data_IF_330695477467
#
_entry.id   IF_330695477467
#
_cell.length_a   1.000
_cell.length_b   1.000
_cell.length_c   1.000
_cell.angle_alpha   90.00
_cell.angle_beta   90.00
_cell.angle_gamma   90.00
#
_symmetry.space_group_name_H-M   'P 1'
#
loop_
_entity.id
_entity.type
_entity.pdbx_description
1 polymer ?
#
# COMPACT_ATOMS: atom_id res chain seq x y z
N UNK A 1 -6.93 -8.21 -5.68
CA UNK A 1 -7.82 -8.53 -4.75
C UNK A 1 -7.04 -9.49 -4.26
N UNK A 2 -7.47 -10.73 -2.72
CA UNK A 2 -6.86 -11.30 -1.81
C UNK A 2 -6.06 -12.26 -2.64
N UNK A 3 -4.96 -13.00 -2.50
CA UNK A 3 -3.75 -13.81 -3.37
C UNK A 3 -2.69 -12.80 -4.41
N UNK A 4 -3.47 -11.76 -5.04
CA UNK A 4 -2.86 -10.65 -5.82
C UNK A 4 -1.97 -10.24 -5.48
N UNK A 5 -0.66 -10.73 -6.65
CA UNK A 5 0.71 -10.00 -6.49
C UNK A 5 0.50 -8.67 -7.21
N UNK A 6 1.32 -7.81 -6.33
CA UNK A 6 1.42 -6.13 -7.19
C UNK A 6 2.42 -5.76 -6.87
N UNK A 7 2.84 -4.73 -7.43
CA UNK A 7 3.68 -3.88 -7.30
C UNK A 7 3.25 -2.69 -6.70
N UNK A 8 4.19 -2.26 -5.66
CA UNK A 8 3.68 -0.63 -4.97
C UNK A 8 4.34 0.67 -5.96
N UNK A 9 3.85 1.83 -6.33
CA UNK A 9 4.33 2.35 -7.05
C UNK A 9 5.67 3.04 -6.39
N UNK A 10 6.48 2.88 -7.29
CA UNK A 10 7.93 2.72 -7.09
C UNK A 10 8.69 4.93 -7.39
N UNK A 11 7.45 5.52 -8.05
CA UNK A 11 7.96 7.19 -7.67
C UNK A 11 7.52 7.84 -6.43
N UNK A 12 8.59 8.34 -6.06
CA UNK A 12 8.59 8.75 -4.16
C UNK A 12 7.42 9.82 -4.14
N UNK A 13 7.08 10.52 -4.85
CA UNK A 13 6.04 11.78 -5.15
C UNK A 13 4.74 11.10 -5.51
N UNK A 14 4.46 10.52 -5.95
CA UNK A 14 3.33 9.88 -6.55
C UNK A 14 2.74 8.80 -5.19
N UNK A 15 3.56 7.86 -4.69
CA UNK A 15 3.98 6.93 -3.48
C UNK A 15 3.27 7.82 -1.81
N UNK A 16 3.64 9.08 -2.28
CA UNK A 16 3.46 10.09 -1.07
C UNK A 16 1.90 10.23 -0.81
N UNK A 17 1.64 10.65 -2.12
CA UNK A 17 0.55 11.63 -2.85
C UNK A 17 -1.23 10.52 -2.21
N UNK A 18 -0.49 8.86 -2.54
CA UNK A 18 -1.66 7.98 -2.54
C UNK A 18 -2.25 7.96 -0.99
N UNK A 19 -1.40 7.89 -0.32
CA UNK A 19 -1.83 8.66 1.21
C UNK A 19 -2.78 9.52 1.50
N UNK A 20 -3.32 10.45 0.44
CA UNK A 20 -4.31 11.71 0.90
C UNK A 20 -5.24 11.58 1.81
N UNK A 21 -5.48 11.04 1.40
CA UNK A 21 -7.17 10.04 1.93
C UNK A 21 -6.77 10.34 3.88
N UNK A 22 -5.50 9.86 4.03
CA UNK A 22 -5.38 9.06 5.60
C UNK A 22 -4.61 10.07 6.18
N UNK A 23 -4.05 11.38 5.98
CA UNK A 23 -3.03 12.11 6.63
C UNK A 23 -3.47 12.50 8.33
N UNK A 24 -2.47 12.06 8.39
CA UNK A 24 -2.59 11.89 10.09
C UNK A 24 -3.11 10.49 10.35
N UNK A 25 -3.57 9.63 9.60
CA UNK A 25 -4.36 8.80 10.61
C UNK A 25 -2.93 7.40 10.45
N UNK A 26 -3.05 6.67 12.22
CA UNK A 26 -2.06 5.97 12.71
C UNK A 26 -1.32 4.88 11.77
N UNK A 27 -2.70 4.24 11.46
CA UNK A 27 -2.69 2.97 10.85
C UNK A 27 -2.38 2.87 9.27
N UNK A 28 -3.53 3.54 8.20
CA UNK A 28 -3.64 3.99 7.42
C UNK A 28 -2.74 4.61 6.48
N UNK A 29 -2.05 5.87 7.07
CA UNK A 29 -1.63 7.01 6.94
C UNK A 29 -0.13 6.64 6.39
N UNK A 30 0.45 7.66 5.53
CA UNK A 30 2.01 7.55 5.25
C UNK A 30 2.96 7.61 6.71
N UNK A 31 4.06 6.79 6.59
CA UNK A 31 5.31 6.97 7.60
C UNK A 31 6.57 6.02 6.89
N UNK A 32 7.50 6.23 7.35
CA UNK A 32 8.59 5.85 7.06
C UNK A 32 9.08 4.18 7.33
N UNK A 33 8.19 3.07 7.88
CA UNK A 33 8.23 2.06 7.35
C UNK A 33 7.87 1.45 6.09
N UNK A 34 6.64 2.22 5.74
CA UNK A 34 6.03 2.19 4.34
C UNK A 34 6.42 2.63 3.15
N UNK A 35 7.41 3.87 3.49
CA UNK A 35 8.16 4.56 2.79
C UNK A 35 9.71 3.51 1.94
N UNK A 36 9.75 2.79 2.95
CA UNK A 36 10.67 1.52 2.74
C UNK A 36 10.49 0.61 1.67
N UNK A 37 9.38 0.43 1.79
CA UNK A 37 8.27 -0.78 0.72
C UNK A 37 8.51 0.14 -0.66
N UNK A 38 8.65 0.98 -0.85
CA UNK A 38 8.38 1.61 -1.99
C UNK A 38 8.62 0.77 -3.24
N UNK A 39 8.16 0.78 -4.81
CA UNK A 39 8.36 0.06 -5.49
C UNK A 39 8.35 -1.71 -5.08
N UNK A 40 8.29 -2.09 -4.24
CA UNK A 40 8.57 -3.37 -3.78
C UNK A 40 6.81 -4.04 -4.10
N UNK A 41 7.66 -5.45 -4.25
CA UNK A 41 6.62 -6.54 -4.95
C UNK A 41 5.57 -6.71 -3.22
N UNK A 42 4.05 -7.28 -3.26
CA UNK A 42 3.90 -7.72 -2.21
C UNK A 42 2.41 -8.09 -2.82
N UNK A 43 1.87 -9.19 -1.72
CA UNK A 43 0.50 -10.40 -1.84
C UNK A 43 -0.63 -9.15 -1.52
N UNK A 44 -1.47 -9.12 -1.65
CA UNK A 44 -2.84 -8.72 -0.94
C UNK A 44 -3.63 -9.89 0.04
N UNK A 45 -3.17 -9.45 1.54
CA UNK A 45 -4.09 -10.53 2.33
C UNK A 45 -5.57 -10.06 2.18
N UNK A 46 -5.78 -9.07 2.46
CA UNK A 46 -6.97 -7.92 2.91
C UNK A 46 -7.65 -7.31 2.04
N UNK A 47 -9.02 -6.71 1.74
CA UNK A 47 -9.34 -5.38 1.41
C UNK A 47 -10.36 -5.18 2.00
N UNK A 48 -10.44 -3.69 2.52
CA UNK A 48 -11.61 -3.19 3.31
C UNK A 48 -12.55 -1.84 2.47
N UNK A 49 -13.60 -1.79 2.54
CA UNK A 49 -14.41 -0.75 2.82
C UNK A 49 -14.07 0.69 1.95
N UNK A 50 -13.24 1.06 3.18
CA UNK A 50 -12.59 2.43 3.20
C UNK A 50 -11.40 2.45 1.98
N UNK A 51 -11.47 1.29 0.88
CA UNK A 51 -10.61 1.05 0.09
C UNK A 51 -9.27 1.22 0.60
N UNK A 52 -8.71 0.03 1.21
CA UNK A 52 -7.17 0.20 1.73
C UNK A 52 -7.15 -1.77 1.50
N UNK A 53 -5.61 -1.97 1.40
CA UNK A 53 -5.73 -3.57 1.58
C UNK A 53 -4.58 -3.88 2.85
N UNK A 54 -4.74 -4.55 3.11
CA UNK A 54 -3.05 -5.30 4.05
C UNK A 54 -2.68 -6.12 3.21
N UNK A 55 -1.35 -6.08 2.85
CA UNK A 55 -0.61 -6.62 2.31
C UNK A 55 0.87 -7.30 2.91
N UNK A 56 1.11 -8.42 2.26
CA UNK A 56 2.67 -9.16 2.89
C UNK A 56 3.12 -8.72 2.00
N UNK A 57 4.87 -8.74 2.76
CA UNK A 57 5.65 -8.98 1.69
C UNK A 57 6.92 -10.34 2.01
N UNK A 58 7.75 -10.22 1.37
CA UNK A 58 8.51 -11.56 1.16
C UNK A 58 8.80 -12.09 2.84
N UNK A 59 9.54 -10.93 3.48
CA UNK A 59 9.77 -11.13 4.79
C UNK A 59 8.85 -10.85 5.45
N UNK A 60 7.49 -11.50 5.23
CA UNK A 60 6.23 -11.61 6.14
C UNK A 60 6.01 -10.66 6.87
N UNK A 61 6.61 -8.76 6.78
CA UNK A 61 5.99 -8.21 6.93
C UNK A 61 4.30 -7.59 6.70
N UNK A 62 3.36 -7.29 7.39
CA UNK A 62 2.04 -6.66 6.82
C UNK A 62 2.45 -5.30 7.64
N UNK A 63 1.50 -4.80 6.29
CA UNK A 63 1.20 -3.26 6.40
C UNK A 63 0.00 -2.55 5.42
N UNK A 64 -0.78 -1.92 5.98
CA UNK A 64 -2.10 -1.50 5.07
C UNK A 64 -1.85 -0.22 4.56
N UNK A 65 -2.12 -0.23 3.28
CA UNK A 65 -2.09 0.58 1.89
C UNK A 65 -3.22 0.91 1.23
N UNK A 66 -3.54 2.29 1.25
CA UNK A 66 -4.83 2.46 0.32
C UNK A 66 -4.45 2.19 -1.30
N UNK A 67 -5.78 1.81 -1.50
CA UNK A 67 -5.26 0.96 -3.05
C UNK A 67 -4.67 1.99 -4.31
N UNK A 68 -4.45 3.32 -3.87
CA UNK A 68 -3.98 3.90 -4.91
C UNK A 68 -2.64 3.66 -5.09
N UNK A 69 -2.20 3.00 -3.51
CA UNK A 69 -0.63 2.22 -3.68
C UNK A 69 0.20 1.97 -4.54
N UNK A 70 -0.91 0.74 -5.08
CA UNK A 70 -0.94 -0.10 -5.98
C UNK A 70 0.09 0.11 -7.23
N UNK A 71 0.89 0.36 -7.94
CA UNK A 71 1.27 0.27 -9.07
C UNK A 71 0.69 -0.21 -10.45
N UNK A 72 0.14 0.42 -11.03
CA UNK A 72 -0.68 -0.43 -12.44
C UNK A 72 -2.87 -0.65 -11.95
N UNK A 73 -2.89 -0.38 -10.62
CA UNK A 73 -4.12 -1.01 -9.85
C UNK A 73 -5.13 0.59 -10.99
N UNK A 74 -6.36 -0.24 -11.48
CA UNK A 74 -7.18 0.83 -12.72
C UNK A 74 -8.35 0.20 -11.67
N UNK A 75 -9.30 0.81 -10.86
CA UNK A 75 -10.31 0.33 -10.07
C UNK A 75 -11.42 -0.30 -10.97
#
# INVERSE_FOLDING_TARGET
>A
MPGERIFLISNDAEFRASFKRFQGDAVNGFNDAKLARLGQECIIESTFDDKTMTVVFGDSTRLDFPFESAGGYVE
#
